data_IF_858001276979
#
_entry.id   IF_858001276979
#
_cell.length_a   1.000
_cell.length_b   1.000
_cell.length_c   1.000
_cell.angle_alpha   90.00
_cell.angle_beta   90.00
_cell.angle_gamma   90.00
#
_symmetry.space_group_name_H-M   'P 1'
#
loop_
_entity.id
_entity.type
_entity.pdbx_description
1 polymer ?
#
# COMPACT_ATOMS: atom_id res chain seq x y z
N UNK A 1 10.25 72.98 -46.85
CA UNK A 1 11.71 73.36 -46.34
C UNK A 1 12.67 72.34 -45.59
N UNK A 2 12.62 71.62 -46.05
CA UNK A 2 14.46 71.78 -46.27
C UNK A 2 15.52 71.41 -45.44
N UNK A 3 15.63 70.30 -44.96
CA UNK A 3 17.53 70.25 -44.86
C UNK A 3 18.27 70.36 -43.76
N UNK A 4 19.03 69.92 -42.76
CA UNK A 4 19.51 68.29 -43.29
C UNK A 4 19.81 67.72 -42.30
N UNK A 5 20.60 66.40 -42.05
CA UNK A 5 21.78 65.92 -42.36
C UNK A 5 22.85 66.52 -41.30
N UNK A 6 23.83 65.19 -40.74
CA UNK A 6 24.12 63.84 -40.65
C UNK A 6 25.44 63.79 -39.73
N UNK A 7 25.85 63.33 -39.11
CA UNK A 7 26.90 62.50 -38.50
C UNK A 7 26.68 61.11 -37.81
N UNK A 8 26.78 59.96 -38.32
CA UNK A 8 27.14 58.60 -37.72
C UNK A 8 27.78 57.74 -36.65
N UNK A 9 27.58 56.69 -36.37
CA UNK A 9 27.54 55.94 -35.53
C UNK A 9 28.88 55.02 -35.09
N UNK A 10 28.80 54.30 -34.11
CA UNK A 10 28.68 53.18 -34.32
C UNK A 10 27.85 52.18 -32.92
N UNK A 11 27.17 51.19 -33.00
CA UNK A 11 27.13 50.11 -32.72
C UNK A 11 26.88 49.48 -30.94
N UNK A 12 25.88 48.19 -30.89
CA UNK A 12 25.70 47.28 -29.98
C UNK A 12 24.39 47.73 -28.82
N UNK A 13 23.82 46.51 -28.79
CA UNK A 13 23.54 46.35 -27.94
C UNK A 13 21.91 46.06 -27.24
N UNK A 14 21.58 44.93 -26.90
CA UNK A 14 19.78 44.36 -25.94
C UNK A 14 18.88 44.88 -26.90
N UNK A 15 17.98 44.61 -27.09
CA UNK A 15 16.50 44.74 -27.73
C UNK A 15 15.70 43.89 -25.94
N UNK A 16 15.60 43.97 -24.93
CA UNK A 16 15.05 43.59 -24.35
C UNK A 16 13.90 43.42 -24.47
N UNK A 17 13.49 41.99 -24.45
CA UNK A 17 11.91 41.68 -24.56
C UNK A 17 11.37 41.70 -23.04
N UNK A 18 10.59 42.62 -22.64
CA UNK A 18 9.57 42.55 -21.91
C UNK A 18 8.79 41.43 -21.28
N UNK A 19 9.67 40.90 -20.21
CA UNK A 19 8.92 39.79 -19.17
C UNK A 19 7.58 40.39 -18.62
N UNK A 20 6.37 39.60 -19.03
CA UNK A 20 5.09 40.10 -18.57
C UNK A 20 4.90 39.56 -17.10
N UNK A 21 4.58 40.60 -16.10
CA UNK A 21 4.70 40.19 -14.84
C UNK A 21 3.36 38.95 -14.28
N UNK A 22 4.00 38.13 -13.58
CA UNK A 22 3.22 36.92 -13.16
C UNK A 22 1.88 37.57 -13.14
N UNK A 23 0.84 36.65 -13.17
CA UNK A 23 -0.46 37.11 -12.57
C UNK A 23 -0.83 36.33 -11.17
N UNK A 24 -1.15 37.20 -10.44
CA UNK A 24 -1.50 37.65 -8.95
C UNK A 24 -1.95 35.84 -8.91
N UNK A 25 -1.63 35.13 -7.91
CA UNK A 25 -1.95 33.46 -7.46
C UNK A 25 -1.41 32.38 -8.50
N UNK A 26 -0.85 32.57 -9.74
CA UNK A 26 0.15 31.74 -10.39
C UNK A 26 1.77 31.02 -9.93
N UNK A 27 1.71 30.08 -9.04
CA UNK A 27 3.00 30.16 -8.52
C UNK A 27 3.74 29.96 -10.03
N UNK A 28 4.88 30.15 -10.40
CA UNK A 28 5.31 30.13 -12.04
C UNK A 28 6.44 28.83 -12.37
N UNK A 29 5.79 27.78 -12.44
CA UNK A 29 5.94 26.28 -12.78
C UNK A 29 7.89 26.98 -13.27
N UNK A 30 8.35 26.31 -12.86
CA UNK A 30 10.19 26.52 -13.50
C UNK A 30 10.05 25.87 -14.77
N UNK A 31 10.33 26.58 -15.89
CA UNK A 31 10.55 25.56 -17.00
C UNK A 31 11.21 24.27 -17.21
N UNK A 32 12.29 24.18 -16.56
CA UNK A 32 13.00 22.56 -16.42
C UNK A 32 11.84 21.56 -15.18
N UNK A 33 10.66 22.12 -15.59
CA UNK A 33 9.65 21.02 -14.93
C UNK A 33 8.51 21.02 -15.50
N UNK A 34 8.83 21.23 -16.77
CA UNK A 34 7.32 21.24 -17.71
C UNK A 34 8.10 20.46 -18.89
N UNK A 35 8.30 19.04 -18.62
CA UNK A 35 8.31 17.90 -19.32
C UNK A 35 7.12 17.72 -20.31
N UNK A 36 7.07 18.17 -21.58
CA UNK A 36 6.13 17.43 -22.31
C UNK A 36 5.96 16.26 -22.74
N UNK A 37 5.01 15.95 -23.14
CA UNK A 37 4.57 14.28 -23.14
C UNK A 37 5.38 13.99 -24.78
N UNK A 38 5.91 14.86 -25.40
CA UNK A 38 6.53 14.78 -26.96
C UNK A 38 8.23 14.41 -25.87
N UNK A 39 8.48 15.41 -25.43
CA UNK A 39 9.87 15.39 -24.38
C UNK A 39 10.07 13.64 -23.17
N UNK A 40 9.35 13.42 -23.08
CA UNK A 40 8.72 12.09 -22.33
C UNK A 40 9.17 11.06 -22.97
N UNK A 41 8.46 11.30 -24.15
CA UNK A 41 8.52 9.79 -25.04
C UNK A 41 9.82 9.87 -25.71
N UNK A 42 10.23 11.01 -26.50
CA UNK A 42 11.61 11.56 -27.02
C UNK A 42 12.67 10.61 -26.02
N UNK A 43 12.35 11.23 -24.56
CA UNK A 43 13.44 10.49 -23.48
C UNK A 43 13.81 8.97 -23.38
N UNK A 44 12.16 8.71 -23.38
CA UNK A 44 12.12 7.29 -23.59
C UNK A 44 12.26 6.28 -24.60
N UNK A 45 12.70 7.23 -26.07
CA UNK A 45 13.04 6.49 -27.21
C UNK A 45 14.51 6.91 -27.19
N UNK A 46 14.97 8.09 -26.52
CA UNK A 46 16.31 8.19 -26.36
C UNK A 46 17.13 7.48 -25.43
N UNK A 47 17.50 6.09 -25.70
CA UNK A 47 18.72 5.12 -25.16
C UNK A 47 19.56 5.73 -25.56
N UNK A 48 20.70 6.65 -24.79
CA UNK A 48 21.55 7.37 -25.18
C UNK A 48 23.26 7.97 -23.99
N UNK A 49 21.79 7.90 -23.00
CA UNK A 49 23.06 8.58 -21.66
C UNK A 49 22.04 7.53 -20.45
N UNK A 50 22.08 6.38 -20.41
CA UNK A 50 21.54 5.45 -19.05
C UNK A 50 22.65 6.14 -18.59
N UNK A 51 21.65 6.80 -17.19
CA UNK A 51 21.97 6.36 -15.73
C UNK A 51 22.14 5.18 -15.54
N UNK A 52 23.30 5.09 -15.42
CA UNK A 52 23.10 3.54 -15.41
C UNK A 52 22.10 3.20 -13.71
N UNK A 53 21.57 1.82 -14.29
CA UNK A 53 20.57 1.30 -13.34
C UNK A 53 20.63 0.92 -12.58
N UNK A 54 20.88 1.70 -11.25
CA UNK A 54 21.16 1.74 -9.67
C UNK A 54 20.66 0.30 -9.39
N UNK A 55 21.42 -0.88 -9.72
CA UNK A 55 20.54 -2.07 -8.69
C UNK A 55 20.86 -1.17 -7.43
N UNK A 56 20.07 -1.07 -6.93
CA UNK A 56 19.32 0.01 -5.62
C UNK A 56 19.09 -1.50 -4.93
N UNK A 57 19.86 -2.45 -4.60
CA UNK A 57 19.45 -3.47 -3.65
C UNK A 57 18.48 -3.37 -2.47
N UNK A 58 17.40 -3.88 -1.67
CA UNK A 58 16.48 -3.69 -0.87
C UNK A 58 17.00 -5.01 -0.23
N UNK A 59 17.20 -5.29 0.52
CA UNK A 59 17.90 -6.50 1.47
C UNK A 59 16.93 -6.57 2.99
N UNK A 60 15.82 -7.32 2.45
CA UNK A 60 15.04 -7.68 3.37
C UNK A 60 14.27 -9.48 3.63
N UNK A 61 15.72 -10.08 2.99
CA UNK A 61 14.89 -11.42 2.86
C UNK A 61 15.00 -11.67 5.01
N UNK A 62 14.33 -12.56 4.74
CA UNK A 62 13.92 -13.51 5.80
C UNK A 62 12.89 -12.46 6.82
N UNK A 63 12.61 -11.00 6.41
CA UNK A 63 11.63 -10.15 7.42
C UNK A 63 9.80 -10.63 7.15
N UNK A 64 9.06 -9.83 8.04
CA UNK A 64 7.96 -10.21 7.91
C UNK A 64 7.26 -8.69 7.84
N UNK A 65 6.93 -8.83 6.19
CA UNK A 65 6.25 -7.47 5.86
C UNK A 65 4.60 -7.12 5.88
N UNK A 66 4.36 -6.36 6.75
CA UNK A 66 2.65 -5.99 6.60
C UNK A 66 2.28 -5.21 5.52
N UNK A 67 1.36 -5.90 5.01
CA UNK A 67 0.71 -5.59 3.28
C UNK A 67 0.31 -3.89 3.59
N UNK A 68 0.10 -3.66 2.27
CA UNK A 68 -0.35 -2.05 2.18
C UNK A 68 -2.11 -2.57 1.98
N UNK A 69 -3.02 -2.05 2.91
CA UNK A 69 -4.69 -2.64 3.31
C UNK A 69 -5.22 -1.24 2.91
N UNK A 70 -5.87 -1.48 1.55
CA UNK A 70 -6.62 0.23 1.60
C UNK A 70 -7.80 0.24 2.95
N UNK A 71 -8.39 1.24 3.38
CA UNK A 71 -8.87 1.31 4.25
C UNK A 71 -8.44 1.17 5.60
N UNK A 72 -8.06 0.02 5.98
CA UNK A 72 -7.25 -0.21 7.72
C UNK A 72 -5.66 -0.08 7.55
N UNK A 73 -5.22 -0.23 6.72
CA UNK A 73 -3.31 -0.21 6.48
C UNK A 73 -2.92 1.17 6.97
N UNK A 74 -3.58 1.86 7.46
CA UNK A 74 -3.18 3.37 8.19
C UNK A 74 -2.16 3.21 9.41
N UNK A 75 -1.35 4.53 9.05
CA UNK A 75 -0.34 4.78 9.75
C UNK A 75 -0.91 4.22 11.57
N UNK A 76 -1.75 4.65 12.40
CA UNK A 76 -2.43 4.01 13.62
C UNK A 76 -2.07 2.53 13.71
N UNK A 77 -2.88 1.81 12.38
CA UNK A 77 -2.78 0.08 12.65
C UNK A 77 -1.15 -0.15 11.92
N UNK A 78 -0.29 0.39 11.42
CA UNK A 78 0.93 -0.09 11.05
C UNK A 78 1.53 0.15 12.07
N UNK A 79 1.33 0.81 13.52
CA UNK A 79 2.30 1.19 14.62
C UNK A 79 1.27 0.37 15.19
N UNK A 80 0.48 -0.53 15.38
CA UNK A 80 0.08 -1.24 16.35
C UNK A 80 1.15 -2.88 15.96
N UNK A 81 1.05 -3.10 14.56
CA UNK A 81 1.85 -4.05 13.72
C UNK A 81 3.49 -3.84 14.37
N UNK A 82 3.94 -3.16 14.03
CA UNK A 82 5.68 -2.77 14.85
C UNK A 82 5.59 -2.72 16.13
N UNK A 83 4.57 -2.60 16.88
CA UNK A 83 4.88 -3.24 18.27
C UNK A 83 4.98 -4.84 18.58
N UNK A 84 4.08 -5.10 17.65
CA UNK A 84 3.68 -6.62 17.48
C UNK A 84 5.17 -7.35 16.80
N UNK A 85 6.21 -6.93 16.03
CA UNK A 85 7.38 -7.16 15.27
C UNK A 85 7.08 -7.06 14.05
N UNK A 86 6.12 -6.81 13.30
CA UNK A 86 6.51 -6.27 11.83
C UNK A 86 7.60 -5.61 11.45
N UNK A 87 8.37 -6.27 10.79
CA UNK A 87 9.54 -6.00 10.16
C UNK A 87 9.66 -4.38 9.06
N UNK A 88 8.67 -4.66 8.28
CA UNK A 88 8.40 -4.41 7.05
C UNK A 88 7.05 -3.82 7.04
N UNK A 89 6.96 -2.25 6.78
CA UNK A 89 5.55 -1.51 6.64
C UNK A 89 5.11 -0.76 5.03
N UNK A 90 4.15 -0.62 4.74
CA UNK A 90 4.25 0.03 3.36
C UNK A 90 2.65 0.91 3.56
N UNK A 91 2.28 1.97 3.34
CA UNK A 91 1.29 2.70 3.44
C UNK A 91 -0.16 2.14 2.32
N UNK A 92 -0.40 2.30 2.43
CA UNK A 92 -2.01 2.39 1.89
C UNK A 92 -1.82 2.43 0.37
N UNK A 93 -2.29 1.97 -0.35
CA UNK A 93 -2.24 2.24 -2.16
C UNK A 93 -2.68 3.65 -2.66
N UNK A 94 -1.69 4.43 -3.06
CA UNK A 94 -2.24 5.90 -2.87
C UNK A 94 -1.76 6.19 -4.61
N UNK A 95 -3.42 6.95 -4.91
CA UNK A 95 -3.33 6.95 -6.71
C UNK A 95 -3.14 8.10 -6.55
N UNK A 96 -1.77 8.07 -7.74
CA UNK A 96 -1.07 9.20 -8.46
C UNK A 96 -1.63 10.38 -8.88
N UNK A 97 -2.58 10.09 -9.50
CA UNK A 97 -3.78 11.08 -10.24
C UNK A 97 -4.17 12.06 -9.15
N UNK A 98 -4.42 11.39 -7.91
CA UNK A 98 -4.74 12.27 -6.47
C UNK A 98 -3.56 13.27 -5.90
N UNK A 99 -2.39 12.48 -5.76
CA UNK A 99 -1.11 13.13 -5.49
C UNK A 99 -0.73 14.23 -6.11
N UNK A 100 -1.21 14.17 -7.20
CA UNK A 100 -0.73 15.29 -8.36
C UNK A 100 -1.42 16.63 -8.35
N UNK A 101 -2.87 16.40 -7.83
CA UNK A 101 -3.49 16.98 -7.66
C UNK A 101 -3.52 17.82 -6.73
N UNK A 102 -2.90 17.50 -5.27
CA UNK A 102 -2.59 17.90 -3.88
C UNK A 102 -3.86 17.42 -3.39
N UNK A 103 -4.41 16.41 -3.66
CA UNK A 103 -5.43 15.54 -2.55
C UNK A 103 -5.00 15.45 -0.97
N UNK A 104 -5.58 15.84 0.05
CA UNK A 104 -4.90 15.96 1.16
C UNK A 104 -5.21 14.28 1.66
N UNK A 105 -6.28 14.35 1.47
CA UNK A 105 -6.38 12.93 2.15
C UNK A 105 -5.83 11.71 1.69
N UNK A 106 -5.10 11.85 -0.16
CA UNK A 106 -3.90 10.71 -0.58
C UNK A 106 -2.54 11.48 0.28
N UNK A 107 -2.20 12.57 0.36
CA UNK A 107 -1.30 12.76 0.86
C UNK A 107 -1.11 11.93 2.59
N UNK A 108 -1.88 12.15 2.91
CA UNK A 108 -1.97 11.16 4.47
C UNK A 108 -1.43 9.69 4.79
N UNK A 109 -1.85 9.41 3.49
CA UNK A 109 -1.41 8.17 2.93
C UNK A 109 0.55 7.57 2.96
N UNK A 110 1.18 8.35 3.08
CA UNK A 110 2.38 8.75 2.66
C UNK A 110 2.91 9.23 3.98
N UNK A 111 2.48 8.95 4.79
CA UNK A 111 2.87 9.61 6.18
C UNK A 111 3.64 8.64 6.97
N UNK A 112 4.69 8.31 7.64
CA UNK A 112 5.41 7.58 8.14
C UNK A 112 5.39 8.13 9.41
N UNK A 113 5.15 7.04 10.51
CA UNK A 113 6.15 7.60 12.05
C UNK A 113 7.54 6.78 12.45
N UNK A 114 8.12 7.45 13.37
CA UNK A 114 9.35 7.15 13.95
C UNK A 114 9.89 5.73 13.88
N UNK A 115 8.71 5.23 14.64
CA UNK A 115 8.59 3.52 14.90
C UNK A 115 9.00 2.80 13.61
N UNK A 116 8.47 3.12 12.38
CA UNK A 116 8.66 2.46 11.36
C UNK A 116 9.79 2.37 10.21
N UNK A 117 11.20 1.51 10.90
CA UNK A 117 12.52 1.38 10.58
C UNK A 117 12.53 1.11 9.27
N UNK A 118 11.56 0.42 8.92
CA UNK A 118 11.58 -0.08 6.95
C UNK A 118 9.91 0.23 6.35
N UNK A 119 9.94 1.52 5.55
CA UNK A 119 8.71 1.96 5.66
C UNK A 119 8.90 2.22 4.11
N UNK A 120 7.74 1.90 3.01
CA UNK A 120 7.52 1.86 1.48
C UNK A 120 5.97 2.33 0.93
N UNK A 121 6.24 3.31 0.19
CA UNK A 121 4.63 3.60 -0.10
C UNK A 121 4.62 2.77 -1.45
N UNK A 122 3.09 2.77 -1.47
CA UNK A 122 2.69 2.17 -2.85
C UNK A 122 1.64 2.89 -3.77
N UNK A 123 2.06 3.28 -4.79
CA UNK A 123 1.26 3.94 -5.56
C UNK A 123 0.75 2.89 -6.61
N UNK A 124 -0.50 3.46 -6.91
CA UNK A 124 -1.49 3.36 -8.10
C UNK A 124 -1.79 4.26 -9.39
N UNK A 125 -1.63 3.53 -10.78
CA UNK A 125 -1.64 4.33 -11.74
C UNK A 125 -1.77 3.05 -12.84
N UNK A 126 -1.48 3.88 -14.27
CA UNK A 126 -1.76 3.19 -15.68
C UNK A 126 -1.05 3.86 -16.50
N UNK A 127 -0.72 4.88 -16.34
CA UNK A 127 0.02 5.60 -17.34
C UNK A 127 1.76 6.08 -17.29
N UNK A 128 2.46 5.88 -18.09
CA UNK A 128 4.06 6.05 -17.62
C UNK A 128 4.32 7.04 -16.82
N UNK A 129 3.46 8.52 -18.03
CA UNK A 129 3.88 10.08 -17.79
C UNK A 129 3.50 10.26 -16.22
N UNK A 130 2.12 9.66 -15.82
CA UNK A 130 1.97 10.08 -14.54
C UNK A 130 2.38 9.62 -13.12
N UNK A 131 2.67 8.04 -13.48
CA UNK A 131 3.50 7.21 -12.64
C UNK A 131 4.66 8.15 -12.32
N UNK A 132 5.64 8.04 -13.31
CA UNK A 132 7.10 9.00 -13.36
C UNK A 132 7.02 9.96 -12.87
N UNK A 133 6.23 11.14 -13.16
CA UNK A 133 6.04 12.34 -12.36
C UNK A 133 5.81 12.21 -10.69
N UNK A 134 4.78 11.50 -11.08
CA UNK A 134 4.50 10.72 -9.49
C UNK A 134 5.91 10.36 -8.38
N UNK A 135 6.80 9.52 -9.13
CA UNK A 135 8.01 9.17 -8.36
C UNK A 135 8.62 10.17 -8.38
N UNK A 136 9.34 10.98 -8.97
CA UNK A 136 9.89 12.10 -8.79
C UNK A 136 9.07 13.06 -7.32
N UNK A 137 8.04 13.26 -7.71
CA UNK A 137 7.02 13.89 -6.76
C UNK A 137 7.66 13.50 -5.33
N UNK A 138 7.61 12.15 -5.22
CA UNK A 138 7.61 11.52 -4.29
C UNK A 138 9.27 11.53 -3.37
N UNK A 139 10.47 11.45 -4.43
CA UNK A 139 11.45 11.67 -4.46
C UNK A 139 12.21 12.41 -3.85
N UNK A 140 11.21 14.22 -3.78
CA UNK A 140 12.25 14.62 -3.76
C UNK A 140 10.94 15.78 -2.05
N UNK A 141 9.76 14.70 -1.85
CA UNK A 141 8.94 15.83 -1.04
C UNK A 141 8.52 14.01 0.75
N UNK A 142 9.05 13.20 0.16
CA UNK A 142 8.78 11.93 0.98
C UNK A 142 9.93 11.19 1.62
N UNK A 143 10.38 10.95 2.71
CA UNK A 143 11.52 9.61 3.37
C UNK A 143 10.89 8.66 3.30
N UNK A 144 11.25 7.91 2.34
CA UNK A 144 10.97 6.55 2.16
C UNK A 144 12.28 5.49 1.60
N UNK A 145 12.05 4.57 2.49
CA UNK A 145 13.30 3.40 2.11
C UNK A 145 12.80 2.46 0.85
N UNK A 146 11.91 2.61 0.28
CA UNK A 146 11.17 1.76 -1.28
C UNK A 146 9.79 2.64 -1.46
N UNK A 147 9.99 2.35 -2.80
CA UNK A 147 8.57 2.69 -3.67
C UNK A 147 7.79 1.38 -4.17
N UNK A 148 6.42 0.84 -3.84
CA UNK A 148 6.29 0.08 -5.01
C UNK A 148 4.87 0.13 -5.51
N UNK A 149 5.17 -0.57 -6.95
CA UNK A 149 3.49 -0.61 -7.68
C UNK A 149 2.74 -1.16 -7.65
N UNK A 150 1.70 -0.61 -6.96
CA UNK A 150 0.08 -1.94 -7.09
C UNK A 150 -0.08 -2.63 -8.77
N UNK A 151 -0.04 -3.89 -8.70
CA UNK A 151 -0.41 -3.95 -9.82
C UNK A 151 -1.05 -5.81 -9.26
N UNK A 152 -1.81 -5.32 -8.24
CA UNK A 152 -2.51 -6.73 -7.74
C UNK A 152 -3.96 -6.31 -7.09
N UNK A 153 -4.04 -4.90 -7.50
CA UNK A 153 -5.57 -4.58 -7.05
C UNK A 153 -7.08 -4.85 -7.46
N UNK A 154 -7.60 -5.68 -7.52
CA UNK A 154 -8.71 -6.14 -8.20
C UNK A 154 -10.32 -5.49 -8.13
N UNK A 155 -9.94 -3.95 -8.01
CA UNK A 155 -11.13 -3.53 -7.74
C UNK A 155 -11.28 -3.01 -9.26
N UNK A 156 -12.58 -3.22 -9.33
CA UNK A 156 -13.15 -2.95 -10.92
C UNK A 156 -13.42 -1.59 -11.19
N UNK A 157 -13.10 -0.42 -10.36
CA UNK A 157 -12.93 1.38 -10.99
C UNK A 157 -11.22 1.31 -11.59
N UNK A 158 -10.71 0.87 -10.73
CA UNK A 158 -8.90 0.57 -10.71
C UNK A 158 -8.66 -0.56 -12.27
N UNK A 159 -8.91 -1.37 -12.03
CA UNK A 159 -9.04 -2.46 -13.22
C UNK A 159 -9.73 -1.48 -14.32
N UNK A 160 -10.66 -1.36 -14.54
CA UNK A 160 -11.29 -0.46 -15.92
C UNK A 160 -10.52 0.98 -16.18
N UNK A 161 -9.76 1.44 -15.65
CA UNK A 161 -8.79 2.47 -15.88
C UNK A 161 -7.43 1.84 -16.30
N UNK A 162 -7.06 0.86 -16.22
CA UNK A 162 -6.64 0.06 -16.88
C UNK A 162 -4.96 0.38 -15.65
N UNK A 163 -5.34 0.22 -14.40
CA UNK A 163 -4.12 0.22 -13.24
C UNK A 163 -4.95 -1.53 -12.61
N UNK A 164 -3.95 -1.29 -11.91
CA UNK A 164 -3.49 -2.52 -10.53
C UNK A 164 -3.27 -4.05 -11.36
N UNK A 165 -4.35 -5.17 -11.26
CA UNK A 165 -4.30 -6.32 -12.01
C UNK A 165 -4.33 -5.68 -13.39
N UNK A 166 -4.65 -4.74 -14.01
CA UNK A 166 -5.10 -4.71 -15.63
C UNK A 166 -3.22 -4.57 -16.49
N UNK A 167 -2.41 -3.72 -15.59
CA UNK A 167 -1.11 -3.57 -15.54
C UNK A 167 -0.45 -4.84 -15.94
N UNK A 168 -0.59 -6.24 -15.80
CA UNK A 168 -0.43 -7.40 -15.83
C UNK A 168 -0.75 -7.78 -17.11
N UNK A 169 -1.66 -7.60 -18.00
CA UNK A 169 -2.05 -7.62 -19.58
C UNK A 169 -1.33 -6.98 -20.30
N UNK A 170 -0.02 -5.44 -19.85
CA UNK A 170 0.22 -4.72 -20.62
C UNK A 170 1.40 -4.21 -20.72
N UNK A 171 2.37 -5.44 -20.27
CA UNK A 171 3.67 -5.66 -20.87
C UNK A 171 4.59 -4.13 -20.90
N UNK A 172 3.90 -3.80 -22.58
CA UNK A 172 4.47 -2.26 -22.79
C UNK A 172 4.22 -0.94 -22.24
N UNK A 173 3.27 -0.84 -21.46
CA UNK A 173 3.08 0.07 -20.40
C UNK A 173 3.44 -0.46 -19.38
N UNK A 174 3.40 -0.94 -18.96
CA UNK A 174 3.97 -1.33 -17.61
C UNK A 174 5.77 -1.19 -17.60
N UNK A 175 5.93 -1.90 -18.97
CA UNK A 175 8.12 -1.61 -18.98
C UNK A 175 8.30 -0.06 -18.82
N UNK A 176 6.95 0.59 -19.60
CA UNK A 176 7.33 1.85 -19.29
C UNK A 176 7.60 2.60 -18.07
N UNK A 177 6.40 2.27 -17.73
CA UNK A 177 6.11 2.89 -15.92
C UNK A 177 7.13 2.45 -15.10
N UNK A 178 7.93 1.20 -14.99
CA UNK A 178 8.90 0.86 -14.45
C UNK A 178 10.23 1.88 -14.67
N UNK A 179 10.39 1.45 -16.00
CA UNK A 179 11.93 2.33 -16.55
C UNK A 179 11.59 3.65 -16.08
N UNK A 180 10.56 4.43 -16.21
CA UNK A 180 10.45 6.13 -15.82
C UNK A 180 10.37 6.24 -14.74
N UNK A 181 10.15 5.13 -13.70
CA UNK A 181 10.07 5.44 -12.19
C UNK A 181 11.58 4.98 -11.78
N UNK A 182 12.18 3.86 -12.47
CA UNK A 182 13.50 3.92 -11.90
C UNK A 182 14.58 4.89 -12.05
N UNK A 183 14.20 6.05 -13.53
CA UNK A 183 15.08 6.79 -13.56
C UNK A 183 15.03 8.14 -12.75
N UNK A 184 14.02 8.43 -11.84
CA UNK A 184 13.80 9.71 -11.04
C UNK A 184 13.72 9.45 -9.33
N UNK A 185 13.95 7.43 -8.91
CA UNK A 185 13.98 7.42 -7.75
C UNK A 185 14.91 7.20 -7.33
N UNK A 186 15.57 7.54 -6.30
CA UNK A 186 16.65 7.58 -5.08
C UNK A 186 16.99 6.14 -4.87
N UNK A 187 15.71 5.53 -4.88
CA UNK A 187 15.52 4.34 -3.33
C UNK A 187 14.94 3.50 -4.75
N UNK A 188 14.85 1.96 -4.06
CA UNK A 188 14.59 0.51 -4.96
C UNK A 188 12.90 0.64 -5.01
N UNK A 189 12.84 0.50 -6.22
CA UNK A 189 11.19 0.18 -7.25
C UNK A 189 10.79 -1.47 -6.78
N UNK A 190 10.20 -1.33 -5.91
CA UNK A 190 9.44 -2.93 -5.79
C UNK A 190 7.79 -3.08 -6.60
N UNK A 191 7.54 -4.35 -6.80
CA UNK A 191 6.13 -4.38 -7.60
C UNK A 191 5.72 -5.31 -6.77
N UNK A 192 3.87 -5.08 -6.70
CA UNK A 192 2.98 -6.15 -6.08
C UNK A 192 1.80 -6.85 -7.03
N UNK A 193 2.21 -7.83 -7.45
CA UNK A 193 1.49 -8.59 -8.50
C UNK A 193 0.90 -9.99 -7.59
N UNK A 194 -0.35 -10.28 -8.77
CA UNK A 194 -1.03 -11.64 -8.64
C UNK A 194 -0.96 -12.60 -9.78
N UNK A 195 -1.20 -13.85 -9.56
CA UNK A 195 -1.07 -14.76 -10.35
C UNK A 195 -1.57 -14.50 -11.62
N UNK A 196 -2.08 -13.54 -11.67
CA UNK A 196 -2.88 -13.28 -13.24
C UNK A 196 -4.53 -12.64 -12.72
N UNK A 197 -5.20 -12.16 -14.54
CA UNK A 197 -5.95 -11.85 -14.52
C UNK A 197 -7.41 -12.75 -14.38
N UNK A 198 -6.87 -13.95 -14.71
CA UNK A 198 -8.11 -15.10 -14.74
C UNK A 198 -7.51 -16.30 -14.05
N UNK A 199 -8.96 -16.88 -13.58
CA UNK A 199 -8.44 -17.98 -12.83
C UNK A 199 -7.40 -19.05 -13.16
N UNK A 200 -7.74 -19.41 -14.21
CA UNK A 200 -7.13 -20.49 -15.11
C UNK A 200 -5.86 -20.19 -15.84
N UNK A 201 -5.79 -18.77 -16.05
CA UNK A 201 -4.75 -18.35 -16.57
C UNK A 201 -3.39 -17.85 -16.16
N UNK A 202 -2.60 -18.35 -15.46
CA UNK A 202 -1.54 -17.54 -14.53
C UNK A 202 -0.17 -17.30 -15.51
N UNK A 203 0.18 -15.75 -15.18
CA UNK A 203 0.87 -14.91 -16.03
C UNK A 203 1.98 -14.44 -15.19
N UNK A 204 2.19 -15.03 -13.87
CA UNK A 204 3.55 -14.01 -13.09
C UNK A 204 4.52 -14.73 -13.41
N UNK A 205 4.53 -15.89 -13.89
CA UNK A 205 5.90 -16.86 -13.70
C UNK A 205 6.67 -16.17 -15.38
N UNK A 206 5.99 -15.36 -16.21
CA UNK A 206 6.33 -15.15 -17.42
C UNK A 206 6.79 -13.46 -17.12
N UNK A 207 6.16 -12.94 -16.25
CA UNK A 207 6.61 -11.35 -15.66
C UNK A 207 7.21 -11.29 -15.17
N UNK A 208 7.66 -12.37 -14.19
CA UNK A 208 8.80 -12.06 -13.26
C UNK A 208 10.31 -11.96 -13.66
N UNK A 209 10.70 -12.46 -14.80
CA UNK A 209 11.96 -12.52 -15.67
C UNK A 209 12.25 -10.70 -16.45
N UNK A 210 10.93 -10.70 -16.91
CA UNK A 210 10.91 -9.08 -17.44
C UNK A 210 10.74 -8.12 -15.92
N UNK A 211 10.20 -8.51 -15.88
CA UNK A 211 10.41 -7.51 -14.27
C UNK A 211 11.84 -7.54 -13.71
N UNK A 212 12.16 -8.46 -13.27
CA UNK A 212 13.92 -8.28 -13.56
C UNK A 212 14.82 -7.33 -14.43
N UNK A 213 14.55 -7.42 -15.64
CA UNK A 213 14.90 -6.98 -16.57
C UNK A 213 15.00 -5.72 -17.20
N UNK A 214 13.70 -5.15 -16.07
CA UNK A 214 13.33 -3.75 -15.91
C UNK A 214 14.16 -3.01 -15.08
N UNK A 215 14.58 -3.25 -14.05
CA UNK A 215 15.40 -3.00 -12.79
C UNK A 215 14.42 -3.04 -11.49
N UNK A 216 13.24 -3.88 -11.53
CA UNK A 216 12.70 -4.20 -10.07
C UNK A 216 13.47 -5.03 -8.96
N UNK A 217 13.95 -4.33 -7.70
CA UNK A 217 14.15 -4.67 -6.99
C UNK A 217 14.06 -6.33 -6.21
N UNK A 218 12.64 -5.65 -5.97
CA UNK A 218 11.60 -6.68 -4.94
C UNK A 218 10.49 -6.92 -5.65
N UNK A 219 9.83 -8.22 -6.43
CA UNK A 219 8.21 -8.69 -6.06
C UNK A 219 7.78 -9.10 -4.88
N UNK A 220 6.46 -8.87 -4.77
CA UNK A 220 5.35 -9.95 -3.89
C UNK A 220 4.46 -10.76 -4.78
N UNK A 221 4.02 -11.58 -4.94
CA UNK A 221 3.25 -12.09 -5.35
C UNK A 221 2.58 -12.62 -4.61
N UNK A 222 1.11 -12.21 -4.81
CA UNK A 222 -0.30 -12.71 -4.26
C UNK A 222 -0.73 -14.05 -4.90
N UNK A 223 -0.98 -15.27 -3.96
CA UNK A 223 -0.96 -16.30 -5.11
C UNK A 223 -2.85 -16.81 -5.32
N UNK A 224 -3.32 -15.61 -5.71
CA UNK A 224 -4.70 -15.98 -6.13
C UNK A 224 -4.79 -14.99 -7.68
N UNK A 225 -5.40 -15.28 -8.48
CA UNK A 225 -5.90 -14.45 -9.88
C UNK A 225 -6.77 -13.10 -9.32
N UNK A 226 -7.07 -12.16 -10.23
CA UNK A 226 -7.87 -11.05 -9.72
C UNK A 226 -9.58 -11.63 -9.72
N UNK A 227 -9.58 -13.00 -10.26
CA UNK A 227 -11.01 -13.32 -10.84
C UNK A 227 -11.57 -13.96 -8.99
N UNK A 228 -10.61 -14.52 -8.75
CA UNK A 228 -10.66 -15.44 -7.74
C UNK A 228 -10.77 -14.88 -6.17
N UNK A 229 -10.65 -13.29 -6.50
CA UNK A 229 -10.55 -12.38 -5.04
C UNK A 229 -10.12 -12.78 -4.34
N UNK A 230 -11.06 -13.24 -3.12
CA UNK A 230 -10.81 -13.85 -1.85
C UNK A 230 -11.89 -15.12 -1.56
N UNK A 231 -12.55 -15.82 -3.12
CA UNK A 231 -13.28 -17.35 -2.64
C UNK A 231 -12.49 -18.39 -3.19
N UNK A 232 -11.40 -18.36 -3.03
CA UNK A 232 -10.30 -19.76 -3.86
C UNK A 232 -9.08 -19.54 -2.61
N UNK A 233 -8.37 -20.66 -2.51
CA UNK A 233 -7.25 -20.56 -1.37
C UNK A 233 -6.15 -19.59 -2.20
N UNK A 234 -4.87 -19.24 -1.79
CA UNK A 234 -3.82 -18.74 -2.40
C UNK A 234 -3.05 -20.41 -2.79
N UNK A 235 -2.79 -20.09 -4.13
CA UNK A 235 -1.74 -21.36 -4.49
C UNK A 235 -0.29 -21.33 -4.40
N UNK A 236 -0.12 -21.62 -3.32
CA UNK A 236 1.85 -21.45 -2.98
C UNK A 236 2.32 -22.28 -4.01
N UNK A 237 2.18 -23.49 -4.18
CA UNK A 237 2.91 -24.33 -5.41
C UNK A 237 2.96 -23.46 -6.29
N UNK A 238 2.02 -22.60 -6.78
CA UNK A 238 2.96 -22.04 -8.21
C UNK A 238 3.61 -20.54 -7.68
N UNK A 239 3.33 -20.03 -6.17
CA UNK A 239 4.58 -19.70 -5.69
C UNK A 239 5.62 -20.10 -5.90
N UNK A 240 5.75 -21.51 -5.18
CA UNK A 240 7.26 -21.96 -5.22
C UNK A 240 7.73 -22.16 -7.21
N UNK A 241 7.15 -21.88 -7.69
CA UNK A 241 7.52 -21.83 -9.40
C UNK A 241 8.03 -20.51 -9.43
N UNK A 242 7.03 -19.63 -9.49
CA UNK A 242 7.26 -18.19 -9.33
C UNK A 242 8.48 -17.66 -8.65
N UNK A 243 9.05 -18.64 -7.50
CA UNK A 243 10.06 -17.96 -6.66
C UNK A 243 11.31 -18.31 -8.07
N UNK A 244 11.45 -19.73 -8.81
CA UNK A 244 12.50 -20.17 -9.45
C UNK A 244 12.69 -19.38 -10.44
N UNK A 245 11.40 -18.43 -11.31
CA UNK A 245 11.03 -17.86 -12.28
C UNK A 245 12.04 -16.31 -11.99
N UNK A 246 11.90 -15.86 -10.90
CA UNK A 246 12.03 -14.38 -10.75
C UNK A 246 13.46 -14.47 -10.10
N UNK A 247 14.30 -15.28 -10.16
CA UNK A 247 15.82 -15.26 -9.25
C UNK A 247 16.87 -15.26 -10.33
N UNK A 248 18.09 -14.14 -10.16
CA UNK A 248 18.05 -13.88 -8.57
C UNK A 248 17.13 -12.70 -7.87
N UNK A 249 15.65 -12.07 -8.37
CA UNK A 249 15.25 -10.97 -8.02
C UNK A 249 14.50 -11.65 -6.81
N UNK A 250 14.50 -11.22 -5.30
CA UNK A 250 13.81 -11.83 -4.52
C UNK A 250 12.35 -11.64 -4.37
N UNK A 251 11.39 -12.67 -4.04
CA UNK A 251 10.32 -13.07 -4.59
C UNK A 251 9.57 -13.14 -3.11
N UNK A 252 8.69 -12.36 -2.41
CA UNK A 252 7.69 -12.24 -1.33
C UNK A 252 6.54 -13.00 -1.54
N UNK A 253 6.34 -14.05 -0.91
CA UNK A 253 4.86 -14.83 -1.14
C UNK A 253 3.50 -14.13 0.04
N UNK A 254 2.47 -13.83 -0.88
CA UNK A 254 1.45 -12.99 -0.15
C UNK A 254 -0.29 -14.32 -0.33
N UNK A 255 -0.94 -14.35 1.07
CA UNK A 255 -2.09 -15.22 0.65
C UNK A 255 -2.29 -16.19 1.84
N UNK A 256 -3.27 -15.82 2.80
CA UNK A 256 -3.76 -16.64 3.74
C UNK A 256 -3.07 -17.18 4.74
N UNK A 257 -1.92 -16.91 5.44
CA UNK A 257 -1.37 -16.85 5.97
C UNK A 257 -1.78 -16.15 7.46
N UNK A 258 -1.74 -16.99 8.48
CA UNK A 258 -3.20 -16.81 9.49
C UNK A 258 -2.46 -17.40 10.21
N UNK A 259 -1.16 -18.18 10.37
CA UNK A 259 -0.84 -18.49 11.60
C UNK A 259 0.58 -19.19 11.67
N UNK A 260 1.62 -19.33 12.31
CA UNK A 260 2.91 -19.39 12.17
C UNK A 260 3.18 -20.57 11.31
N UNK A 261 2.60 -21.69 11.92
CA UNK A 261 2.47 -22.57 10.63
C UNK A 261 2.55 -22.46 9.16
N UNK A 262 1.26 -21.24 9.04
CA UNK A 262 1.16 -21.14 7.81
C UNK A 262 2.59 -20.28 7.26
N UNK A 263 3.04 -19.47 7.67
CA UNK A 263 4.55 -19.13 7.50
C UNK A 263 5.27 -19.66 7.47
N UNK A 264 5.61 -20.48 8.39
CA UNK A 264 6.46 -21.77 8.42
C UNK A 264 6.33 -22.37 6.90
N UNK A 265 5.09 -22.81 6.43
CA UNK A 265 4.43 -23.99 5.34
C UNK A 265 5.30 -22.83 3.84
N UNK A 266 4.97 -21.34 3.93
CA UNK A 266 5.48 -20.31 2.94
C UNK A 266 6.58 -20.11 2.86
N UNK A 267 7.72 -19.92 3.87
CA UNK A 267 8.76 -20.07 3.77
C UNK A 267 9.57 -21.35 3.20
N UNK A 268 8.92 -22.65 3.17
CA UNK A 268 9.19 -23.66 2.25
C UNK A 268 9.44 -23.92 1.12
N UNK A 269 8.56 -22.46 0.74
CA UNK A 269 8.73 -22.40 -1.29
C UNK A 269 9.31 -21.41 -1.99
N UNK A 270 11.05 -21.00 -0.61
CA UNK A 270 11.95 -20.82 -1.12
C UNK A 270 11.42 -18.89 -1.74
N UNK A 271 10.51 -18.45 -0.55
CA UNK A 271 9.98 -17.08 -1.00
C UNK A 271 11.08 -16.35 0.19
N UNK A 272 11.80 -15.60 -0.37
CA UNK A 272 12.27 -14.49 0.36
C UNK A 272 11.87 -14.12 1.89
N UNK A 273 10.71 -13.96 1.56
CA UNK A 273 10.01 -13.49 2.78
C UNK A 273 8.53 -13.41 2.73
N UNK A 274 7.60 -13.33 4.12
CA UNK A 274 6.22 -13.62 3.84
C UNK A 274 5.52 -12.04 4.06
N UNK A 275 4.68 -11.52 3.36
CA UNK A 275 3.70 -10.68 3.02
C UNK A 275 2.67 -11.12 3.90
N UNK A 276 2.19 -10.21 5.22
CA UNK A 276 1.11 -10.24 5.73
C UNK A 276 -0.14 -9.37 5.87
N UNK A 277 -1.01 -10.12 5.39
CA UNK A 277 -2.38 -9.24 5.28
C UNK A 277 -3.53 -9.12 6.21
N UNK A 278 -5.11 -9.91 5.77
CA UNK A 278 -6.03 -10.16 6.36
C UNK A 278 -5.54 -10.47 7.66
N UNK A 279 -4.59 -11.38 8.01
CA UNK A 279 -3.52 -12.54 8.52
C UNK A 279 -3.42 -11.13 10.33
N UNK A 280 -3.02 -10.26 10.04
CA UNK A 280 -2.17 -8.90 10.43
C UNK A 280 -4.27 -7.93 11.30
N UNK A 281 -4.92 -8.23 10.18
CA UNK A 281 -6.57 -7.49 10.91
C UNK A 281 -7.39 -8.30 11.70
N UNK A 282 -6.67 -9.83 11.42
CA UNK A 282 -7.74 -10.70 12.46
C UNK A 282 -6.50 -10.46 13.97
N UNK A 283 -4.96 -10.76 13.85
CA UNK A 283 -5.07 -10.84 14.60
C UNK A 283 -3.30 -9.95 14.65
N UNK A 284 -3.32 -8.83 15.13
CA UNK A 284 -2.27 -8.15 15.08
C UNK A 284 -0.49 -8.68 15.21
N UNK A 285 -1.21 -9.47 16.90
CA UNK A 285 -0.02 -9.95 16.86
C UNK A 285 0.69 -11.34 16.09
N UNK A 286 0.19 -12.00 15.24
CA UNK A 286 0.42 -12.49 14.40
C UNK A 286 2.00 -12.73 13.83
N UNK A 287 2.49 -11.41 14.02
CA UNK A 287 3.64 -11.02 13.68
C UNK A 287 4.89 -11.80 14.97
N UNK A 288 4.27 -11.45 16.47
CA UNK A 288 4.87 -11.91 17.34
C UNK A 288 4.58 -13.64 17.82
N UNK A 289 3.72 -14.30 16.86
CA UNK A 289 3.26 -15.73 17.05
C UNK A 289 4.28 -16.20 15.92
N UNK A 290 4.43 -15.60 14.63
CA UNK A 290 5.57 -15.68 13.63
C UNK A 290 7.24 -16.46 13.95
N UNK A 291 7.47 -14.68 14.80
CA UNK A 291 8.50 -14.88 15.38
C UNK A 291 9.01 -15.83 16.61
N UNK A 292 7.92 -16.23 17.80
CA UNK A 292 8.06 -16.86 18.93
C UNK A 292 7.56 -18.13 18.59
N UNK A 293 7.17 -18.71 16.97
CA UNK A 293 6.84 -20.65 16.80
C UNK A 293 5.98 -20.70 17.82
N UNK A 294 5.17 -19.94 18.03
CA UNK A 294 3.66 -20.51 19.29
C UNK A 294 2.57 -19.72 19.01
N UNK A 295 1.52 -20.16 19.21
CA UNK A 295 0.07 -19.47 19.11
C UNK A 295 0.08 -18.65 20.12
N UNK A 296 -0.71 -16.94 20.84
CA UNK A 296 -0.64 -16.34 21.20
C UNK A 296 -2.00 -16.32 21.30
N UNK A 297 -2.72 -16.61 23.15
CA UNK A 297 -3.91 -17.12 23.37
C UNK A 297 -4.01 -15.47 24.79
N UNK A 298 -4.28 -14.51 24.25
CA UNK A 298 -4.73 -13.59 24.59
C UNK A 298 -5.98 -12.79 24.77
N UNK A 299 -5.60 -12.43 26.72
CA UNK A 299 -7.37 -12.42 27.30
C UNK A 299 -7.96 -11.26 26.44
N UNK A 300 -9.16 -11.09 26.54
CA UNK A 300 -10.35 -10.07 26.14
C UNK A 300 -9.63 -8.44 26.60
N UNK A 301 -8.73 -8.19 27.61
CA UNK A 301 -8.84 -7.06 28.45
C UNK A 301 -7.23 -6.65 27.73
N UNK A 302 -6.03 -7.67 27.56
CA UNK A 302 -4.78 -7.32 26.41
C UNK A 302 -5.53 -6.75 24.83
N UNK A 303 -6.22 -7.97 24.53
CA UNK A 303 -7.06 -7.26 22.98
C UNK A 303 -7.96 -5.30 23.76
N UNK A 304 -8.59 -5.44 24.06
CA UNK A 304 -8.94 -3.72 24.42
C UNK A 304 -8.09 -2.93 24.87
N UNK A 305 -6.68 -3.26 25.37
CA UNK A 305 -5.58 -2.22 25.18
C UNK A 305 -5.32 -2.38 23.93
N UNK A 306 -5.05 -3.08 23.37
CA UNK A 306 -4.75 -2.59 21.55
C UNK A 306 -5.28 -1.44 21.04
N UNK A 307 -6.87 -2.16 20.93
CA UNK A 307 -7.75 -1.12 20.87
C UNK A 307 -7.58 0.23 21.46
N UNK A 308 -6.99 0.31 22.48
CA UNK A 308 -7.23 1.34 22.82
C UNK A 308 -5.12 2.49 22.76
N UNK A 309 -4.26 1.66 22.45
CA UNK A 309 -3.55 2.15 21.75
C UNK A 309 -4.13 2.55 20.14
N UNK A 310 -4.31 1.97 19.27
CA UNK A 310 -5.30 2.06 18.18
C UNK A 310 -5.67 3.58 17.98
N UNK A 311 -6.54 3.93 19.31
CA UNK A 311 -7.21 5.30 19.66
C UNK A 311 -6.45 5.62 20.09
N UNK A 312 -5.54 6.28 20.85
CA UNK A 312 -4.65 6.93 21.06
C UNK A 312 -3.73 7.43 19.84
N UNK A 313 -3.68 6.31 19.26
CA UNK A 313 -2.37 6.80 17.70
C UNK A 313 -3.21 7.61 16.83
N UNK A 314 -4.70 7.31 16.51
CA UNK A 314 -5.40 7.58 15.80
C UNK A 314 -5.89 9.02 16.12
N UNK A 315 -5.61 9.36 17.45
CA UNK A 315 -6.62 11.17 17.88
C UNK A 315 -4.64 11.78 17.83
N UNK A 316 -3.59 10.92 17.84
CA UNK A 316 -2.21 11.65 17.53
C UNK A 316 -2.46 11.78 15.98
N UNK A 317 -2.37 11.06 14.97
CA UNK A 317 -2.40 11.55 13.93
C UNK A 317 -3.75 12.07 13.42
N UNK A 318 -4.64 12.32 13.32
CA UNK A 318 -5.82 12.90 12.97
C UNK A 318 -6.52 14.28 13.51
N UNK A 319 -6.17 14.27 14.80
CA UNK A 319 -6.35 15.17 15.73
C UNK A 319 -7.52 14.28 17.07
N UNK A 320 -7.34 15.17 18.38
CA UNK A 320 -8.44 15.09 19.44
C UNK A 320 -9.77 16.22 19.26
N UNK A 321 -10.11 16.74 17.87
CA UNK A 321 -10.85 17.98 17.62
C UNK A 321 -12.16 16.56 17.39
N UNK A 322 -13.23 17.02 17.41
CA UNK A 322 -14.17 16.34 17.02
C UNK A 322 -14.10 15.42 15.38
N UNK A 323 -14.15 16.36 14.59
CA UNK A 323 -13.14 15.62 13.41
C UNK A 323 -12.32 14.62 13.22
N UNK A 324 -11.46 14.62 13.76
CA UNK A 324 -10.08 13.18 14.52
C UNK A 324 -10.56 12.36 15.12
N UNK A 325 -11.65 12.78 15.94
CA UNK A 325 -12.39 11.56 17.07
C UNK A 325 -12.97 11.04 16.30
N UNK A 326 -13.76 11.14 15.11
CA UNK A 326 -14.86 10.70 14.52
C UNK A 326 -13.97 10.32 13.34
N UNK A 327 -13.06 10.40 12.88
CA UNK A 327 -12.14 10.04 11.94
C UNK A 327 -11.45 8.70 12.33
N UNK A 328 -10.80 8.84 13.97
CA UNK A 328 -10.49 7.44 14.30
C UNK A 328 -11.44 6.75 14.64
N UNK A 329 -12.69 6.67 14.98
CA UNK A 329 -14.17 6.15 15.17
C UNK A 329 -14.16 5.20 13.84
N UNK A 330 -13.98 6.15 12.62
CA UNK A 330 -14.58 5.47 11.46
C UNK A 330 -13.55 4.43 11.61
N UNK A 331 -11.95 4.66 11.60
CA UNK A 331 -11.57 3.41 10.83
C UNK A 331 -10.94 2.09 12.35
N UNK A 332 -11.27 2.86 13.54
CA UNK A 332 -11.32 1.71 14.74
C UNK A 332 -12.82 0.30 13.92
N UNK A 333 -13.70 1.66 13.82
CA UNK A 333 -14.83 0.32 13.25
C UNK A 333 -14.56 -0.52 11.85
N UNK A 334 -13.88 -0.08 10.86
CA UNK A 334 -13.54 -0.71 9.92
C UNK A 334 -12.62 -1.38 10.13
N UNK A 335 -11.97 -1.65 11.22
CA UNK A 335 -10.72 -2.89 11.70
C UNK A 335 -11.28 -3.70 12.10
N UNK A 336 -12.53 -3.22 13.12
CA UNK A 336 -13.78 -4.09 14.52
C UNK A 336 -14.32 -5.09 13.25
N UNK A 337 -14.55 -4.39 12.10
CA UNK A 337 -15.24 -5.64 10.98
C UNK A 337 -14.23 -6.88 10.51
N UNK A 338 -13.08 -6.75 11.15
CA UNK A 338 -11.73 -7.73 10.82
C UNK A 338 -11.74 -8.51 11.79
N UNK A 339 -11.67 -7.92 13.17
CA UNK A 339 -11.05 -8.25 13.92
C UNK A 339 -12.04 -9.06 14.87
N UNK A 340 -13.29 -9.30 14.89
CA UNK A 340 -14.09 -10.11 14.88
C UNK A 340 -14.24 -11.61 14.62
N UNK A 341 -13.32 -11.70 13.46
CA UNK A 341 -13.30 -13.16 12.91
C UNK A 341 -12.24 -13.60 13.31
N UNK A 342 -11.95 -12.91 14.83
CA UNK A 342 -10.67 -13.75 15.32
C UNK A 342 -11.41 -14.32 16.58
N UNK A 343 -10.88 -16.18 16.65
CA UNK A 343 -11.47 -16.93 17.63
C UNK A 343 -9.85 -17.29 18.77
N UNK A 344 -10.51 -17.35 19.78
CA UNK A 344 -9.29 -17.37 20.96
C UNK A 344 -9.05 -18.76 20.78
N UNK A 345 -7.55 -18.63 20.80
CA UNK A 345 -7.03 -20.32 20.50
C UNK A 345 -7.41 -20.99 22.04
N UNK A 346 -7.71 -20.83 22.89
CA UNK A 346 -8.35 -21.44 23.79
C UNK A 346 -9.92 -22.19 23.89
N UNK A 347 -10.29 -22.05 22.65
CA UNK A 347 -11.94 -22.02 22.28
C UNK A 347 -11.78 -22.54 20.65
N UNK A 348 -10.93 -22.90 20.06
CA UNK A 348 -10.47 -23.23 18.74
C UNK A 348 -10.61 -24.95 19.06
N UNK A 349 -11.61 -25.53 18.03
CA UNK A 349 -11.64 -27.22 18.24
C UNK A 349 -9.94 -27.53 17.07
N UNK A 350 -9.83 -26.91 16.08
CA UNK A 350 -8.60 -26.95 15.54
C UNK A 350 -7.91 -26.27 15.37
N UNK A 351 -6.30 -26.26 15.59
CA UNK A 351 -5.58 -24.95 14.84
C UNK A 351 -4.71 -25.36 13.53
N UNK A 352 -4.42 -24.68 13.12
CA UNK A 352 -4.63 -23.15 12.83
C UNK A 352 -6.07 -22.38 12.12
N UNK A 353 -6.83 -21.38 12.59
CA UNK A 353 -7.63 -21.29 12.17
C UNK A 353 -7.63 -20.36 10.65
N UNK A 354 -8.65 -20.95 9.55
CA UNK A 354 -8.50 -20.78 7.85
C UNK A 354 -8.99 -19.57 7.76
N UNK A 355 -8.61 -19.20 6.94
CA UNK A 355 -9.24 -17.50 6.34
C UNK A 355 -10.26 -18.06 5.57
N UNK A 356 -10.65 -18.93 5.39
CA UNK A 356 -12.46 -18.91 4.95
C UNK A 356 -12.82 -19.99 5.71
N UNK A 357 -12.66 -19.86 6.92
CA UNK A 357 -13.80 -20.60 8.19
C UNK A 357 -14.40 -19.73 8.67
N UNK A 358 -15.74 -19.94 8.64
CA UNK A 358 -17.02 -18.91 9.70
C UNK A 358 -17.14 -19.51 10.86
N UNK A 359 -16.34 -19.49 11.94
CA UNK A 359 -16.67 -19.87 13.29
C UNK A 359 -18.10 -19.68 13.52
N UNK A 360 -18.72 -20.84 13.77
CA UNK A 360 -20.17 -20.80 14.79
C UNK A 360 -20.08 -19.59 15.40
N UNK A 361 -21.42 -19.29 16.04
CA UNK A 361 -21.95 -18.35 16.79
C UNK A 361 -21.34 -18.66 18.33
N UNK A 362 -20.59 -18.11 19.05
CA UNK A 362 -19.92 -18.76 20.41
C UNK A 362 -20.00 -17.73 21.37
N UNK A 363 -20.06 -18.08 22.75
CA UNK A 363 -19.90 -17.13 22.98
C UNK A 363 -18.54 -17.23 24.05
N UNK A 364 -18.20 -15.87 24.01
CA UNK A 364 -16.75 -16.07 24.71
C UNK A 364 -16.21 -16.36 25.92
N UNK A 365 -15.22 -16.19 26.73
CA UNK A 365 -14.81 -16.73 27.94
C UNK A 365 -14.97 -15.53 28.78
N UNK A 366 -15.63 -14.07 28.53
CA UNK A 366 -16.18 -12.94 28.78
C UNK A 366 -17.05 -12.36 28.20
N UNK A 367 -17.52 -11.53 28.71
CA UNK A 367 -18.73 -10.48 28.33
C UNK A 367 -17.94 -9.49 27.21
N UNK A 368 -17.01 -9.10 27.13
CA UNK A 368 -15.95 -8.42 26.40
C UNK A 368 -15.46 -9.11 24.79
N UNK A 369 -14.83 -10.51 25.29
CA UNK A 369 -14.90 -11.24 24.56
C UNK A 369 -15.73 -11.47 23.21
N UNK A 370 -16.85 -11.88 23.95
CA UNK A 370 -18.28 -11.96 23.28
C UNK A 370 -18.20 -10.87 22.55
N UNK A 371 -18.79 -9.70 23.12
CA UNK A 371 -18.94 -8.57 22.07
C UNK A 371 -17.67 -7.87 21.41
N UNK A 372 -16.43 -8.78 21.38
CA UNK A 372 -15.33 -8.32 20.21
C UNK A 372 -15.92 -9.24 19.04
N UNK A 373 -16.38 -10.68 19.77
CA UNK A 373 -16.87 -11.56 18.41
C UNK A 373 -18.23 -11.41 17.97
N UNK A 374 -18.82 -10.45 18.00
CA UNK A 374 -20.24 -9.93 17.60
C UNK A 374 -19.89 -9.45 15.76
N UNK A 375 -20.54 -10.09 15.57
CA UNK A 375 -20.94 -9.77 13.93
C UNK A 375 -21.58 -8.52 14.02
N UNK A 376 -22.35 -7.51 15.32
CA UNK A 376 -23.25 -7.03 14.68
C UNK A 376 -22.70 -5.91 14.85
N UNK A 377 -22.90 -4.46 14.11
CA UNK A 377 -21.88 -3.01 13.48
C UNK A 377 -22.50 -2.81 14.83
N UNK A 378 -23.68 -2.66 15.64
CA UNK A 378 -24.01 -1.83 16.93
C UNK A 378 -23.25 -2.15 18.21
N UNK A 379 -22.33 -3.52 18.48
CA UNK A 379 -21.47 -3.76 19.14
C UNK A 379 -20.17 -3.35 18.80
N UNK A 380 -19.91 -3.17 17.59
CA UNK A 380 -18.70 -2.11 17.52
C UNK A 380 -18.71 -1.10 17.90
N UNK A 381 -19.94 -0.32 17.40
CA UNK A 381 -20.28 0.82 17.49
C UNK A 381 -19.76 1.12 19.59
N UNK A 382 -20.66 0.16 20.44
CA UNK A 382 -20.19 0.21 21.45
C UNK A 382 -18.74 -0.18 22.14
N UNK A 383 -18.20 -0.65 21.84
CA UNK A 383 -16.78 -0.99 21.75
C UNK A 383 -16.31 0.20 21.59
N UNK A 384 -16.19 1.12 20.63
CA UNK A 384 -15.67 2.58 20.19
C UNK A 384 -16.11 3.70 21.03
N UNK A 385 -17.37 3.28 21.67
CA UNK A 385 -17.48 4.31 22.78
C UNK A 385 -16.93 4.20 24.20
N UNK A 386 -16.86 3.01 24.62
CA UNK A 386 -15.82 2.69 25.91
C UNK A 386 -14.54 3.32 25.45
N UNK A 387 -14.10 3.48 24.04
CA UNK A 387 -12.81 4.19 24.01
C UNK A 387 -12.37 5.39 23.47
N UNK A 388 -13.59 6.08 22.99
CA UNK A 388 -13.46 7.46 22.29
C UNK A 388 -14.86 8.35 22.63
N UNK A 389 -15.72 7.66 23.57
CA UNK A 389 -17.38 8.64 24.61
C UNK A 389 -17.88 8.10 23.76
N UNK A 390 -19.37 8.92 24.12
CA UNK A 390 -20.41 8.47 23.31
C UNK A 390 -20.21 9.04 21.56
N UNK A 391 -21.23 8.53 20.93
CA UNK A 391 -21.33 8.86 19.16
C UNK A 391 -22.63 10.09 19.56
N UNK A 392 -22.50 10.63 18.30
CA UNK A 392 -23.82 11.45 17.93
C UNK A 392 -25.18 10.61 18.08
N UNK A 393 -26.51 10.94 18.64
CA UNK A 393 -27.39 9.95 18.48
C UNK A 393 -27.80 9.34 17.14
N UNK A 394 -27.73 10.46 16.30
CA UNK A 394 -28.15 9.77 15.14
C UNK A 394 -26.81 8.64 14.38
N UNK A 395 -25.81 8.25 14.96
CA UNK A 395 -24.67 7.52 14.41
C UNK A 395 -25.21 6.64 13.55
N UNK A 396 -24.79 5.70 13.12
CA UNK A 396 -24.80 4.67 12.23
C UNK A 396 -23.37 4.13 10.72
N UNK A 397 -23.23 3.11 11.49
CA UNK A 397 -21.94 2.50 10.56
C UNK A 397 -22.25 1.78 10.38
N UNK A 398 -22.09 1.61 8.98
CA UNK A 398 -21.63 0.71 7.85
C UNK A 398 -20.70 0.74 6.95
N UNK A 399 -20.23 -0.60 7.34
CA UNK A 399 -18.51 -1.26 7.01
C UNK A 399 -18.79 -1.62 5.70
N UNK A 400 -17.49 -0.56 5.09
CA UNK A 400 -16.90 -0.61 3.78
C UNK A 400 -17.22 -1.56 2.56
N UNK A 401 -16.85 -2.56 3.45
CA UNK A 401 -16.45 -4.26 2.61
C UNK A 401 -17.63 -5.13 3.63
N UNK A 402 -18.44 -5.48 2.40
CA UNK A 402 -20.38 -5.66 2.92
C UNK A 402 -19.94 -7.01 3.86
N UNK A 403 -18.96 -7.12 4.91
CA UNK A 403 -19.52 -8.11 6.10
C UNK A 403 -20.88 -8.37 5.96
N UNK A 404 -21.34 -9.58 6.63
CA UNK A 404 -22.29 -10.01 6.59
C UNK A 404 -23.14 -9.29 7.99
N UNK A 405 -22.81 -8.11 8.38
CA UNK A 405 -22.89 -7.17 9.53
C UNK A 405 -24.56 -6.74 8.79
N UNK A 406 -25.38 -7.47 9.50
CA UNK A 406 -26.91 -7.03 9.33
C UNK A 406 -27.09 -6.22 10.86
N UNK A 407 -28.08 -5.10 10.92
CA UNK A 407 -28.04 -4.45 12.31
C UNK A 407 -29.31 -5.79 13.16
#
# INVERSE_FOLDING_TARGET
MAEGAAEEAPADGSGDSAVSAPERGVAPIKPQYLATKEQFHEFLEATGKEKVLRETELDISGKLYLAPLTTCGNLPFRRICKRFGADVTCGEMAICTSLLQGQTSEWALLKRHQSEDLFGVQLEGAFPDTMTRCAELLNRTVDVDFVDINVGCPIDLVYKKGGGCALMNRSTKFRQIVLGMNQVLDVPLTVKIRTGVQERTHVAHRLLPELRGWGVALATLHGRSREQRYTKLADWQYIQQCVEAANPMPLFGNGDILSYEDANRAMKTGVAGVMIARGALLKPWLFTEIKEQRHWDISSSERLDILRDFTHYGLEHWGSDTQGVEKTRRFLLEWLSFLCRYVPVGLLERLPQRINERPPYYLGRDYLETLMASQNSADWVRLSEMLLGPVPPNFVFLPKHKANSYK
#
